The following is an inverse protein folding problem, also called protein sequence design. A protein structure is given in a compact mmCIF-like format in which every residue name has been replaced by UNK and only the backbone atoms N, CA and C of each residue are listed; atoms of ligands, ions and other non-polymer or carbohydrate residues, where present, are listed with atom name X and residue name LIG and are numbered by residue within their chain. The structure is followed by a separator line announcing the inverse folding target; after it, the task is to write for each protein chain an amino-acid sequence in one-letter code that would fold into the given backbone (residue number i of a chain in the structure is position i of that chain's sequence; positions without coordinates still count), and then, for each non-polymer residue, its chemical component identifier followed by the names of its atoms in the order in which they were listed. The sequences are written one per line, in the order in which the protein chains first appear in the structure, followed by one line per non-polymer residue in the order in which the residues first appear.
data_IF_418891962610
#
_entry.id   IF_418891962610
#
_cell.length_a   1.000
_cell.length_b   1.000
_cell.length_c   1.000
_cell.angle_alpha   90.00
_cell.angle_beta   90.00
_cell.angle_gamma   90.00
#
_symmetry.space_group_name_H-M   'P 1'
#
loop_
_entity.id
_entity.type
_entity.pdbx_description
1 polymer ?
#
# COMPACT_ATOMS: atom_id res chain seq x y z
N UNK A 1 -11.30 4.45 6.15
CA UNK A 1 -10.79 3.29 5.49
C UNK A 1 -11.68 2.90 4.35
N UNK A 2 -11.12 2.48 3.52
CA UNK A 2 -11.77 2.54 2.49
C UNK A 2 -12.08 0.88 2.07
N UNK A 3 -11.21 0.14 2.42
CA UNK A 3 -11.72 -1.09 2.30
C UNK A 3 -10.78 -2.28 2.88
N UNK A 4 -11.23 -3.34 3.66
CA UNK A 4 -10.88 -4.10 5.11
C UNK A 4 -11.57 -6.02 4.09
N UNK A 5 -9.92 -6.56 3.95
CA UNK A 5 -10.68 -7.89 4.09
C UNK A 5 -9.86 -8.90 4.74
N UNK A 6 -10.29 -10.12 5.20
CA UNK A 6 -9.33 -11.13 5.67
C UNK A 6 -9.31 -12.56 4.85
N UNK A 7 -8.04 -12.98 5.46
CA UNK A 7 -7.86 -14.73 4.75
C UNK A 7 -8.99 -15.35 5.31
N UNK A 8 -9.77 -15.69 4.08
CA UNK A 8 -10.91 -16.46 4.53
C UNK A 8 -12.34 -16.14 4.26
N UNK A 9 -12.58 -14.32 4.07
CA UNK A 9 -13.50 -13.78 4.02
C UNK A 9 -13.18 -12.68 3.21
N UNK A 10 -14.01 -12.66 1.83
CA UNK A 10 -13.81 -11.94 1.04
C UNK A 10 -13.62 -10.20 1.35
N UNK A 11 -14.62 -9.73 1.95
CA UNK A 11 -14.62 -8.20 2.20
C UNK A 11 -15.30 -8.46 3.41
N UNK A 12 -14.81 -7.56 4.84
CA UNK A 12 -14.85 -8.00 5.73
C UNK A 12 -15.36 -6.15 6.30
N UNK A 13 -15.34 -5.27 5.58
CA UNK A 13 -15.99 -3.91 5.40
C UNK A 13 -15.17 -3.20 4.58
N UNK A 14 -16.06 -2.90 3.59
CA UNK A 14 -16.01 -1.45 2.39
C UNK A 14 -16.99 -0.37 3.09
N UNK A 15 -16.27 0.73 2.16
CA UNK A 15 -17.24 1.96 2.04
C UNK A 15 -17.27 2.12 0.45
N UNK A 16 -18.27 1.74 0.20
CA UNK A 16 -19.17 1.63 -1.09
C UNK A 16 -19.68 3.00 -1.66
N UNK A 17 -20.07 4.17 -1.12
CA UNK A 17 -19.94 5.39 -0.87
C UNK A 17 -18.90 6.34 -1.44
N UNK A 18 -18.18 6.45 -0.62
CA UNK A 18 -16.73 6.88 -0.45
C UNK A 18 -16.12 6.22 -1.88
N UNK A 19 -15.79 5.18 -1.87
CA UNK A 19 -15.03 4.39 -3.13
C UNK A 19 -15.65 4.78 -4.44
N UNK A 20 -17.15 5.20 -4.96
CA UNK A 20 -18.02 5.64 -5.77
C UNK A 20 -17.73 7.14 -5.75
N UNK A 21 -17.50 7.92 -4.73
CA UNK A 21 -17.35 9.46 -4.93
C UNK A 21 -15.83 9.61 -5.26
N UNK A 22 -15.23 8.62 -5.08
CA UNK A 22 -13.47 8.84 -5.69
C UNK A 22 -13.35 8.12 -7.25
N UNK A 23 -14.54 7.91 -7.71
CA UNK A 23 -14.58 6.67 -9.10
C UNK A 23 -13.20 5.97 -8.78
N UNK A 24 -13.35 5.35 -8.00
CA UNK A 24 -12.51 3.55 -7.54
C UNK A 24 -13.58 2.76 -7.87
N UNK A 25 -13.44 2.04 -9.19
CA UNK A 25 -14.53 0.70 -9.49
C UNK A 25 -13.17 0.17 -8.59
N UNK A 26 -13.88 -0.18 -7.48
CA UNK A 26 -13.34 -1.54 -6.31
C UNK A 26 -14.09 -2.71 -6.60
N UNK A 27 -13.33 -3.58 -8.15
CA UNK A 27 -14.07 -4.53 -8.33
C UNK A 27 -13.37 -5.82 -7.61
N UNK A 28 -14.03 -6.21 -6.57
CA UNK A 28 -14.58 -7.88 -5.32
C UNK A 28 -13.36 -8.48 -5.75
N UNK A 29 -13.53 -8.92 -7.33
CA UNK A 29 -13.29 -9.95 -7.92
C UNK A 29 -11.70 -9.73 -8.28
N UNK A 30 -11.40 -8.66 -8.37
CA UNK A 30 -9.99 -8.59 -8.59
C UNK A 30 -9.13 -8.85 -7.19
N UNK A 31 -7.80 -9.48 -7.47
CA UNK A 31 -7.21 -9.60 -6.19
C UNK A 31 -6.82 -8.00 -5.81
N UNK A 32 -7.29 -7.32 -4.90
CA UNK A 32 -7.29 -6.77 -3.84
C UNK A 32 -5.90 -6.70 -2.58
N UNK A 33 -5.41 -5.74 -1.86
CA UNK A 33 -5.15 -6.01 -0.92
C UNK A 33 -5.50 -5.97 0.07
N UNK A 34 -5.27 -6.42 1.20
CA UNK A 34 -5.77 -6.42 2.77
C UNK A 34 -6.46 -5.64 2.87
N UNK A 35 -5.88 -4.17 2.69
CA UNK A 35 -6.36 -2.81 3.18
C UNK A 35 -6.42 -1.86 2.48
N UNK A 36 -6.83 -0.89 2.27
CA UNK A 36 -7.09 0.39 1.76
C UNK A 36 -7.19 1.43 2.55
N UNK A 37 -6.60 2.21 2.64
CA UNK A 37 -6.32 3.60 3.46
C UNK A 37 -6.50 4.72 2.54
N UNK A 38 -7.15 5.92 2.60
CA UNK A 38 -7.26 7.03 1.87
C UNK A 38 -7.05 8.16 3.16
N UNK A 39 -6.41 8.86 2.57
CA UNK A 39 -6.23 10.35 3.40
C UNK A 39 -6.72 11.28 2.32
N UNK A 40 -7.81 11.63 2.76
CA UNK A 40 -8.11 12.93 1.74
C UNK A 40 -7.34 13.94 1.47
N UNK A 41 -6.33 14.23 2.53
CA UNK A 41 -5.94 15.83 2.60
C UNK A 41 -6.86 17.08 2.96
N UNK A 42 -6.27 18.09 3.04
CA UNK A 42 -6.98 19.32 3.26
C UNK A 42 -6.68 20.03 2.16
N UNK A 43 -6.30 20.02 0.99
CA UNK A 43 -6.34 20.96 -0.18
C UNK A 43 -7.36 20.73 -0.74
N UNK A 44 -8.04 21.80 -1.15
CA UNK A 44 -9.37 21.43 -2.36
C UNK A 44 -9.30 20.98 -3.34
N UNK A 45 -8.12 21.47 -3.68
CA UNK A 45 -7.48 20.47 -4.96
C UNK A 45 -7.07 18.96 -5.32
N UNK A 46 -7.56 18.13 -4.27
CA UNK A 46 -6.89 16.94 -3.51
C UNK A 46 -5.51 16.35 -3.42
N UNK A 47 -4.69 17.61 -4.25
CA UNK A 47 -2.95 16.83 -4.25
C UNK A 47 -2.48 16.63 -3.74
N UNK A 48 -2.63 16.14 -2.23
CA UNK A 48 -2.22 16.08 -1.19
C UNK A 48 -2.77 14.94 -0.28
N UNK A 49 -4.21 14.26 -1.16
CA UNK A 49 -5.01 12.91 -1.13
C UNK A 49 -3.77 11.97 -1.07
N UNK A 50 -3.80 10.59 -0.39
CA UNK A 50 -2.89 9.61 -0.05
C UNK A 50 -4.15 8.13 0.04
N UNK A 51 -3.33 7.34 -0.91
CA UNK A 51 -4.39 6.07 -0.91
C UNK A 51 -2.85 5.01 -0.80
N UNK A 52 -3.31 4.30 0.72
CA UNK A 52 -2.28 3.48 1.04
C UNK A 52 -2.90 1.82 1.10
N UNK A 53 -1.96 1.24 -0.13
CA UNK A 53 -2.54 0.14 -0.69
C UNK A 53 -1.36 -1.31 0.52
N UNK A 54 -2.16 -1.63 1.61
CA UNK A 54 -1.32 -2.43 2.54
C UNK A 54 -1.88 -3.66 2.94
N UNK A 55 -0.50 -4.75 2.37
CA UNK A 55 -0.56 -6.34 2.55
C UNK A 55 -0.30 -6.75 3.98
N UNK A 56 -1.02 -7.70 4.52
CA UNK A 56 -0.35 -8.09 6.05
C UNK A 56 0.12 -9.49 5.87
N UNK A 57 1.18 -9.29 5.71
CA UNK A 57 2.03 -10.72 5.05
C UNK A 57 2.11 -11.56 6.28
N UNK A 58 1.39 -12.37 6.05
CA UNK A 58 1.17 -14.06 6.74
C UNK A 58 1.90 -14.91 5.92
N UNK A 59 0.81 -15.28 4.51
CA UNK A 59 1.48 -16.33 3.78
C UNK A 59 1.12 -15.86 2.49
N UNK A 60 0.91 -15.27 2.30
CA UNK A 60 0.05 -14.85 0.23
C UNK A 60 1.22 -14.09 -0.11
N UNK A 61 2.29 -13.56 0.68
CA UNK A 61 3.46 -12.79 0.33
C UNK A 61 3.44 -11.08 0.49
N UNK A 62 4.37 -10.71 0.25
CA UNK A 62 4.15 -8.94 0.51
C UNK A 62 3.78 -8.43 -1.21
N UNK A 63 3.80 -7.40 -0.86
CA UNK A 63 3.39 -5.98 -1.99
C UNK A 63 4.76 -6.31 -2.92
N UNK A 64 4.82 -7.04 -3.74
CA UNK A 64 5.84 -7.58 -5.36
C UNK A 64 5.51 -6.39 -6.59
N UNK A 65 6.58 -6.62 -7.09
CA UNK A 65 6.88 -5.75 -8.36
C UNK A 65 5.71 -5.49 -9.12
N UNK A 66 5.00 -6.65 -9.75
CA UNK A 66 4.20 -6.83 -10.46
C UNK A 66 2.36 -6.66 -9.55
N UNK A 67 2.44 -7.14 -8.27
CA UNK A 67 1.40 -6.90 -7.82
C UNK A 67 1.26 -5.01 -7.40
N UNK A 68 2.41 -4.56 -7.54
CA UNK A 68 2.52 -2.92 -7.18
C UNK A 68 2.24 -2.78 -8.59
N UNK A 69 2.40 -2.85 -9.81
CA UNK A 69 2.26 -2.59 -10.85
C UNK A 69 0.50 -2.93 -11.34
N UNK A 70 -0.04 -3.76 -10.99
CA UNK A 70 -1.67 -4.23 -11.08
C UNK A 70 -2.24 -2.95 -9.98
N UNK A 71 -2.13 -2.82 -8.95
CA UNK A 71 -2.50 -1.74 -7.68
C UNK A 71 -2.29 -0.45 -8.44
N UNK A 72 -1.30 -0.22 -8.89
CA UNK A 72 -1.24 1.24 -9.61
C UNK A 72 -2.07 1.62 -10.95
N UNK A 73 -2.03 0.22 -11.63
CA UNK A 73 -3.19 0.58 -12.82
C UNK A 73 -4.51 1.00 -12.45
N UNK A 74 -4.97 0.21 -11.57
CA UNK A 74 -6.21 0.08 -10.68
C UNK A 74 -6.41 1.88 -10.15
N UNK A 75 -5.30 2.62 -9.55
CA UNK A 75 -5.77 3.62 -9.29
C UNK A 75 -5.50 4.82 -10.21
N UNK A 76 -5.01 4.89 -11.37
CA UNK A 76 -4.50 5.37 -12.54
C UNK A 76 -6.15 5.53 -13.22
N UNK A 77 -6.48 4.00 -13.70
CA UNK A 77 -8.03 3.99 -14.34
C UNK A 77 -8.98 4.62 -13.44
N UNK A 78 -8.95 4.99 -12.61
CA UNK A 78 -9.76 5.93 -11.38
C UNK A 78 -9.57 7.44 -11.44
N UNK A 79 -8.24 7.48 -12.01
CA UNK A 79 -7.84 9.24 -12.35
C UNK A 79 -6.67 9.85 -10.96
N UNK A 80 -6.34 8.91 -10.61
CA UNK A 80 -5.34 8.92 -9.31
C UNK A 80 -3.67 8.75 -10.54
N UNK A 81 -3.04 10.02 -10.03
CA UNK A 81 -1.50 9.95 -10.12
C UNK A 81 -0.60 9.01 -9.28
N UNK A 82 0.36 8.68 -9.31
CA UNK A 82 1.34 8.41 -8.48
C UNK A 82 1.93 8.47 -7.35
N UNK A 83 1.86 10.25 -7.55
CA UNK A 83 2.46 10.93 -6.26
C UNK A 83 1.33 10.51 -5.02
N UNK A 84 -0.17 10.61 -5.55
CA UNK A 84 -1.12 10.02 -4.36
C UNK A 84 -1.34 8.29 -4.19
N UNK A 85 -0.06 7.90 -4.22
CA UNK A 85 0.00 6.06 -3.81
C UNK A 85 0.92 5.93 -3.12
N UNK A 86 0.74 5.03 -2.16
CA UNK A 86 1.95 4.36 -1.06
C UNK A 86 1.29 3.17 -1.28
N UNK A 87 2.38 2.17 -1.03
CA UNK A 87 2.33 0.61 -0.96
C UNK A 87 3.17 0.18 -0.04
N UNK A 88 2.37 -0.71 0.85
CA UNK A 88 3.02 -1.48 2.41
C UNK A 88 3.21 -2.69 2.43
N UNK A 89 4.19 -3.51 2.87
CA UNK A 89 4.08 -4.65 3.48
C UNK A 89 4.08 -4.76 4.85
N UNK A 90 3.24 -4.78 5.02
CA UNK A 90 3.20 -4.82 7.04
C UNK A 90 3.28 -6.59 7.22
N UNK A 91 4.20 -6.60 8.46
CA UNK A 91 4.55 -7.67 9.22
C UNK A 91 4.66 -7.33 10.52
N UNK A 92 4.14 -8.42 11.60
CA UNK A 92 4.24 -8.68 12.85
C UNK A 92 5.74 -7.93 13.44
N UNK A 93 6.74 -8.39 12.84
CA UNK A 93 7.96 -7.91 13.76
C UNK A 93 9.19 -8.33 12.26
N UNK A 94 10.63 -7.78 12.68
CA UNK A 94 11.71 -7.34 11.75
C UNK A 94 12.22 -8.85 11.60
N UNK A 95 12.20 -9.29 13.01
CA UNK A 95 12.86 -10.66 13.29
C UNK A 95 12.08 -11.75 12.48
N UNK A 96 11.10 -11.92 12.17
CA UNK A 96 10.22 -12.85 11.75
C UNK A 96 10.89 -13.41 10.88
N UNK A 97 10.67 -15.10 10.86
CA UNK A 97 10.89 -15.78 9.36
C UNK A 97 10.07 -15.85 7.92
N UNK A 98 9.28 -15.37 8.35
CA UNK A 98 8.36 -14.62 7.00
C UNK A 98 8.71 -13.55 6.36
N UNK A 99 8.88 -12.52 7.27
CA UNK A 99 9.86 -11.51 6.66
C UNK A 99 11.18 -11.40 6.67
N UNK A 100 11.77 -12.35 6.59
CA UNK A 100 13.01 -12.77 5.89
C UNK A 100 13.60 -13.57 5.01
N UNK A 101 12.05 -14.02 5.09
CA UNK A 101 12.18 -14.86 3.38
C UNK A 101 11.40 -14.38 2.27
N UNK A 102 10.34 -13.15 2.41
CA UNK A 102 10.04 -12.04 1.89
C UNK A 102 10.83 -11.08 1.37
N UNK A 103 12.14 -10.64 1.78
CA UNK A 103 12.44 -9.69 1.12
C UNK A 103 13.27 -9.65 -0.08
N UNK A 104 13.29 -9.99 -0.64
CA UNK A 104 13.24 -10.56 -1.71
C UNK A 104 12.85 -10.12 -2.95
N UNK A 105 11.23 -10.31 -2.71
CA UNK A 105 10.42 -9.89 -3.27
C UNK A 105 9.92 -8.81 -2.82
N UNK A 106 10.24 -8.25 -2.07
CA UNK A 106 9.61 -6.43 -1.67
C UNK A 106 9.57 -5.87 -3.18
N UNK A 107 8.87 -5.03 -3.53
CA UNK A 107 9.00 -4.14 -4.54
C UNK A 107 9.59 -2.96 -4.29
N UNK A 108 10.66 -2.80 -4.87
CA UNK A 108 11.05 -1.00 -4.70
C UNK A 108 10.00 0.31 -5.01
N UNK A 109 10.12 0.95 -4.41
CA UNK A 109 9.29 2.39 -4.12
C UNK A 109 8.11 2.42 -3.39
N UNK A 110 8.56 1.52 -2.52
CA UNK A 110 7.58 1.08 -1.54
C UNK A 110 7.86 1.40 -0.36
N UNK A 111 6.84 0.45 0.85
CA UNK A 111 7.45 0.57 2.72
C UNK A 111 7.30 -0.31 3.48
N UNK A 112 8.06 -1.25 4.04
CA UNK A 112 7.84 -1.54 5.02
C UNK A 112 7.07 -1.56 6.35
N UNK A 113 6.36 -1.95 7.19
CA UNK A 113 6.06 -1.62 8.18
C UNK A 113 5.75 -2.77 9.21
N UNK A 114 6.19 -2.32 10.69
CA UNK A 114 6.26 -3.74 11.37
C UNK A 114 5.20 -3.11 12.78
N UNK A 115 4.50 -4.08 13.45
CA UNK A 115 3.85 -4.03 14.14
C UNK A 115 4.03 -3.83 15.79
N UNK A 116 5.72 -4.45 15.51
CA UNK A 116 5.99 -4.67 16.75
C UNK A 116 7.27 -3.18 17.12
N UNK A 117 7.37 -2.41 15.90
CA UNK A 117 8.14 -1.15 15.76
C UNK A 117 7.22 -0.13 15.79
N UNK A 118 6.00 -0.10 15.63
CA UNK A 118 4.78 1.18 14.89
C UNK A 118 5.00 2.54 14.52
N UNK A 119 6.32 3.09 15.30
CA UNK A 119 6.76 4.04 15.10
C UNK A 119 7.67 4.44 14.04
N UNK A 120 7.85 3.45 13.42
CA UNK A 120 8.86 3.52 12.71
C UNK A 120 8.27 2.63 11.14
N UNK A 121 9.22 3.05 9.89
CA UNK A 121 8.63 2.73 8.78
C UNK A 121 10.20 2.62 7.87
N UNK A 122 10.21 1.11 6.79
CA UNK A 122 11.27 0.90 6.49
C UNK A 122 10.96 1.74 5.13
N UNK A 123 12.10 2.00 4.14
CA UNK A 123 11.41 3.14 3.20
C UNK A 123 12.70 2.31 2.06
N UNK A 124 11.93 1.50 0.77
CA UNK A 124 12.55 0.89 -0.09
C UNK A 124 13.06 1.82 -1.41
N UNK A 125 13.88 2.55 -1.50
CA UNK A 125 13.78 3.33 -2.83
C UNK A 125 13.66 3.00 -4.07
N UNK A 126 13.11 3.24 -5.09
CA UNK A 126 13.37 2.87 -6.22
C UNK A 126 14.64 4.05 -7.19
N UNK A 127 14.77 3.05 -8.26
CA UNK A 127 16.45 3.45 -8.86
C UNK A 127 16.34 4.94 -9.08
N UNK A 128 17.75 5.46 -9.34
CA UNK A 128 17.83 6.83 -9.34
C UNK A 128 19.18 6.64 -8.37
N UNK A 129 19.82 7.79 -8.90
CA UNK A 129 20.76 8.54 -7.89
C UNK A 129 20.44 9.69 -6.83
N UNK A 130 19.84 9.12 -5.39
CA UNK A 130 19.57 10.03 -4.48
C UNK A 130 20.87 10.39 -3.49
N UNK A 131 21.03 11.60 -3.23
CA UNK A 131 22.14 12.07 -2.26
C UNK A 131 21.56 11.98 -1.21
N UNK A 132 22.10 10.96 -0.57
CA UNK A 132 22.12 10.59 0.55
C UNK A 132 21.86 11.95 2.12
N UNK A 133 22.37 12.54 1.56
CA UNK A 133 21.84 13.79 2.71
C UNK A 133 20.33 14.30 2.83
N UNK A 134 19.88 14.36 1.44
CA UNK A 134 18.35 14.45 1.47
C UNK A 134 17.55 13.73 1.86
N UNK A 135 17.96 12.17 2.63
CA UNK A 135 17.35 11.48 3.24
C UNK A 135 17.53 11.51 5.09
N UNK A 136 18.33 12.46 4.96
CA UNK A 136 18.53 12.67 6.89
C UNK A 136 17.58 13.89 7.17
N UNK A 137 16.70 12.93 8.11
CA UNK A 137 15.99 14.32 8.67
C UNK A 137 16.35 15.26 9.45
#
# INVERSE_FOLDING_TARGET
MLWLSQSGSKVVKRDDDLAASLGLNIDASKALPDIILVDLGDEESGSDMLFVFTEVVATDGPIHASRKVVLTELAVDAGFELHHLAFVSAYLDRSSAVFKKNVPDLAWGSFVWFAAEPDHVVTLQDGGDVKLSWLLK
#
